data_IF_629979664117
#
_entry.id   IF_629979664117
#
_cell.length_a   1.000
_cell.length_b   1.000
_cell.length_c   1.000
_cell.angle_alpha   90.00
_cell.angle_beta   90.00
_cell.angle_gamma   90.00
#
_symmetry.space_group_name_H-M   'P 1'
#
loop_
_entity.id
_entity.type
_entity.pdbx_description
1 polymer ?
#
# COMPACT_ATOMS: atom_id res chain seq x y z
N UNK A 1 11.49 -10.55 47.06
CA UNK A 1 11.55 -9.34 46.55
C UNK A 1 12.17 -9.86 45.07
N UNK A 2 11.76 -9.37 43.64
CA UNK A 2 11.95 -10.35 42.61
C UNK A 2 11.83 -8.70 42.03
N UNK A 3 12.99 -8.12 42.12
CA UNK A 3 12.66 -6.77 41.25
C UNK A 3 12.06 -6.59 39.47
N UNK A 4 11.23 -5.99 39.50
CA UNK A 4 10.56 -5.40 38.04
C UNK A 4 11.68 -4.70 37.08
N UNK A 5 12.37 -5.27 36.29
CA UNK A 5 13.76 -4.47 35.75
C UNK A 5 12.71 -3.25 34.46
N UNK A 6 11.81 -2.26 35.00
CA UNK A 6 11.24 -1.49 34.42
C UNK A 6 12.60 -0.41 33.08
N UNK A 7 12.63 -1.08 31.86
CA UNK A 7 13.37 -0.59 30.81
C UNK A 7 13.01 1.11 30.96
N UNK A 8 13.60 1.77 31.66
CA UNK A 8 13.42 2.86 30.84
C UNK A 8 14.19 2.91 29.54
N UNK A 9 12.84 3.47 28.78
CA UNK A 9 13.37 3.75 27.61
C UNK A 9 14.53 4.99 27.30
N UNK A 10 15.47 4.43 26.87
CA UNK A 10 17.01 4.83 26.73
C UNK A 10 16.79 6.44 26.48
N UNK A 11 18.02 7.75 26.27
CA UNK A 11 17.43 8.78 25.85
C UNK A 11 17.59 8.51 24.13
N UNK A 12 18.38 7.95 23.57
CA UNK A 12 18.01 7.68 22.47
C UNK A 12 16.17 6.82 21.67
N UNK A 13 15.99 6.23 22.71
CA UNK A 13 14.38 5.96 22.48
C UNK A 13 13.74 6.76 22.36
N UNK A 14 14.15 7.67 23.12
CA UNK A 14 12.69 9.51 23.47
C UNK A 14 13.38 10.45 22.46
N UNK A 15 14.39 10.17 22.01
CA UNK A 15 14.60 11.30 20.73
C UNK A 15 14.41 10.48 19.25
N UNK A 16 13.88 9.68 19.10
CA UNK A 16 12.99 8.98 17.84
C UNK A 16 11.89 9.02 18.21
N UNK A 17 11.58 9.45 19.41
CA UNK A 17 9.68 9.31 19.52
C UNK A 17 9.47 11.23 19.55
N UNK A 18 10.61 12.05 20.21
CA UNK A 18 10.85 13.25 19.86
C UNK A 18 10.52 13.96 18.48
N UNK A 19 11.41 13.08 17.60
CA UNK A 19 11.72 13.63 16.15
C UNK A 19 10.14 13.18 15.59
N UNK A 20 9.79 11.96 16.29
CA UNK A 20 8.63 11.74 15.35
C UNK A 20 7.36 12.69 15.44
N UNK A 21 7.28 13.77 15.05
CA UNK A 21 6.45 14.83 15.02
C UNK A 21 6.03 14.69 13.95
N UNK A 22 6.26 13.67 12.79
CA UNK A 22 6.00 13.19 11.70
C UNK A 22 6.47 11.44 11.24
N UNK A 23 6.01 11.02 12.04
CA UNK A 23 6.70 8.80 11.16
C UNK A 23 6.83 9.07 9.85
N UNK A 24 5.67 9.99 9.15
CA UNK A 24 6.41 9.47 7.59
C UNK A 24 8.13 10.64 6.93
N UNK A 25 8.18 11.08 7.63
CA UNK A 25 9.42 12.11 7.54
C UNK A 25 10.72 10.96 7.70
N UNK A 26 10.34 9.85 7.81
CA UNK A 26 11.21 8.71 8.38
C UNK A 26 12.01 8.21 6.97
N UNK A 27 13.42 8.47 7.22
CA UNK A 27 14.19 7.92 5.68
C UNK A 27 14.27 6.45 5.86
N UNK A 28 13.93 5.66 6.29
CA UNK A 28 13.34 4.19 6.02
C UNK A 28 12.14 3.81 5.93
N UNK A 29 10.90 4.90 5.63
CA UNK A 29 9.70 4.66 4.54
C UNK A 29 9.65 5.63 4.13
N UNK A 30 10.93 4.73 2.95
CA UNK A 30 10.67 5.22 1.06
C UNK A 30 9.62 4.79 0.48
N UNK A 31 8.50 3.81 0.69
CA UNK A 31 7.96 3.16 -0.04
C UNK A 31 6.40 3.76 0.20
N UNK A 32 5.98 4.57 1.53
CA UNK A 32 4.67 4.83 1.65
C UNK A 32 4.29 5.84 0.93
N UNK A 33 3.82 6.17 -0.37
CA UNK A 33 3.48 7.06 -0.90
C UNK A 33 1.77 7.22 -0.55
N UNK A 34 1.92 8.84 0.16
CA UNK A 34 0.82 8.89 0.71
C UNK A 34 -0.17 9.86 -0.48
N UNK A 35 -1.12 8.42 -0.38
CA UNK A 35 -2.32 9.00 -1.87
C UNK A 35 -3.27 9.84 -0.98
N UNK A 36 -3.68 10.94 -0.99
CA UNK A 36 -4.66 11.46 -0.57
C UNK A 36 -5.61 10.43 -0.32
N UNK A 37 -6.35 11.03 0.86
CA UNK A 37 -7.59 10.26 1.54
C UNK A 37 -8.60 10.27 0.53
N UNK A 38 -9.45 9.14 0.30
CA UNK A 38 -10.29 9.37 -0.88
C UNK A 38 -9.80 9.38 -2.35
N UNK A 39 -8.45 8.93 -2.21
CA UNK A 39 -8.27 8.63 -3.84
C UNK A 39 -8.90 6.61 -3.98
N UNK A 40 -9.62 6.86 -4.53
CA UNK A 40 -10.29 5.17 -5.45
C UNK A 40 -9.90 5.11 -6.55
N UNK A 41 -9.47 3.76 -6.50
CA UNK A 41 -8.79 3.16 -8.20
C UNK A 41 -10.29 3.41 -8.91
N UNK A 42 -10.26 3.97 -10.22
CA UNK A 42 -11.40 3.63 -11.50
C UNK A 42 -11.83 2.29 -11.26
N UNK A 43 -12.64 2.01 -11.25
CA UNK A 43 -13.85 1.20 -11.51
C UNK A 43 -13.54 0.76 -12.89
N UNK A 44 -13.48 1.47 -13.57
CA UNK A 44 -14.09 1.44 -15.19
C UNK A 44 -12.64 0.91 -15.40
N UNK A 45 -11.54 0.44 -15.37
CA UNK A 45 -10.55 -0.39 -15.33
C UNK A 45 -10.90 -1.68 -15.26
N UNK A 46 -11.54 -1.83 -14.26
CA UNK A 46 -11.60 -3.70 -14.13
C UNK A 46 -13.17 -3.94 -14.80
N UNK A 47 -13.87 -3.02 -14.98
CA UNK A 47 -14.77 -3.30 -16.22
C UNK A 47 -14.10 -3.24 -17.62
N UNK A 48 -13.30 -2.24 -17.96
CA UNK A 48 -12.91 -2.40 -19.13
C UNK A 48 -12.01 -3.28 -19.38
N UNK A 49 -10.83 -3.59 -18.50
CA UNK A 49 -10.20 -5.35 -18.63
C UNK A 49 -11.23 -6.72 -19.03
N UNK A 50 -12.35 -6.90 -18.00
CA UNK A 50 -13.37 -7.32 -18.11
C UNK A 50 -14.22 -7.58 -19.72
N UNK A 51 -14.31 -6.70 -19.89
CA UNK A 51 -14.97 -6.74 -21.96
C UNK A 51 -13.98 -6.76 -22.58
N UNK A 52 -12.80 -6.00 -22.41
CA UNK A 52 -11.70 -6.54 -23.05
C UNK A 52 -11.30 -7.78 -23.49
N UNK A 53 -11.15 -8.58 -22.63
CA UNK A 53 -10.79 -10.31 -22.51
C UNK A 53 -11.99 -10.80 -22.45
N UNK A 54 -13.16 -10.32 -22.39
CA UNK A 54 -14.39 -11.18 -23.10
C UNK A 54 -14.45 -11.08 -24.38
N UNK A 55 -13.89 -9.65 -25.16
CA UNK A 55 -14.76 -9.67 -26.63
C UNK A 55 -13.43 -10.20 -27.38
N UNK A 56 -11.66 -9.92 -27.04
CA UNK A 56 -10.79 -10.99 -27.20
C UNK A 56 -11.20 -12.39 -27.33
N UNK A 57 -11.60 -12.94 -26.33
CA UNK A 57 -12.06 -14.67 -26.18
C UNK A 57 -13.36 -14.62 -27.84
N UNK A 58 -14.62 -14.03 -27.30
CA UNK A 58 -15.01 -14.35 -28.51
C UNK A 58 -14.95 -14.22 -29.84
N UNK A 59 -13.94 -13.19 -29.93
CA UNK A 59 -13.32 -12.99 -31.47
C UNK A 59 -12.43 -14.40 -32.18
N UNK A 60 -11.53 -14.34 -30.70
CA UNK A 60 -10.91 -15.84 -30.85
C UNK A 60 -11.37 -17.15 -30.99
N UNK A 61 -12.44 -17.12 -30.80
CA UNK A 61 -13.41 -18.51 -31.29
C UNK A 61 -14.11 -18.16 -32.20
N UNK A 62 -14.03 -16.99 -32.67
CA UNK A 62 -15.27 -16.61 -34.00
C UNK A 62 -14.40 -16.72 -35.22
N UNK A 63 -12.78 -16.28 -35.13
CA UNK A 63 -11.70 -16.29 -36.08
C UNK A 63 -11.41 -17.63 -36.37
N UNK A 64 -12.19 -19.10 -35.85
CA UNK A 64 -11.54 -20.20 -36.56
C UNK A 64 -12.76 -20.69 -37.79
N UNK A 65 -12.47 -20.52 -38.88
CA UNK A 65 -13.15 -20.96 -40.03
C UNK A 65 -13.19 -22.62 -39.66
N UNK A 66 -14.74 -22.98 -39.70
CA UNK A 66 -14.88 -24.56 -40.07
C UNK A 66 -14.82 -24.76 -41.12
#
# INVERSE_FOLDING_TARGET
MSDNSETTPSDGARAVVADAKDPARRPDVLFRVRRPAGTEPSIWWSIGGFVFVSVGVLVSLNLIPG
#
